data_IF_700012999711
#
_entry.id   IF_700012999711
#
_cell.length_a   1.000
_cell.length_b   1.000
_cell.length_c   1.000
_cell.angle_alpha   90.00
_cell.angle_beta   90.00
_cell.angle_gamma   90.00
#
_symmetry.space_group_name_H-M   'P 1'
#
loop_
_entity.id
_entity.type
_entity.pdbx_description
1 polymer ?
#
# COMPACT_ATOMS: atom_id res chain seq x y z
N UNK A 1 -22.65 47.37 -13.63
CA UNK A 1 -22.77 46.31 -12.16
C UNK A 1 -23.40 45.33 -12.42
N UNK A 2 -23.28 44.07 -12.57
CA UNK A 2 -24.23 42.44 -12.17
C UNK A 2 -22.70 41.74 -11.57
N UNK A 3 -23.46 41.04 -10.55
CA UNK A 3 -22.38 40.22 -9.70
C UNK A 3 -22.18 38.66 -9.85
N UNK A 4 -21.43 38.43 -9.02
CA UNK A 4 -21.05 36.77 -8.89
C UNK A 4 -20.82 35.90 -10.12
N UNK A 5 -19.72 35.27 -10.04
CA UNK A 5 -19.53 33.62 -9.36
C UNK A 5 -18.33 33.15 -9.29
N UNK A 6 -17.73 32.37 -8.42
CA UNK A 6 -16.36 31.84 -8.20
C UNK A 6 -16.05 30.95 -9.18
N UNK A 7 -14.74 30.37 -8.72
CA UNK A 7 -14.01 29.69 -9.79
C UNK A 7 -14.20 28.12 -9.41
N UNK A 8 -14.08 26.93 -10.08
CA UNK A 8 -14.47 26.07 -10.45
C UNK A 8 -12.91 25.67 -10.27
N UNK A 9 -12.58 25.47 -9.33
CA UNK A 9 -10.90 24.44 -8.73
C UNK A 9 -11.23 23.24 -9.58
N UNK A 10 -10.49 23.04 -11.00
CA UNK A 10 -10.05 21.83 -11.37
C UNK A 10 -8.50 21.39 -10.92
N UNK A 11 -9.21 20.70 -9.77
CA UNK A 11 -8.16 19.55 -9.00
C UNK A 11 -8.18 18.17 -9.47
N UNK A 12 -8.04 17.85 -10.86
CA UNK A 12 -7.39 16.68 -11.51
C UNK A 12 -6.97 16.13 -10.99
N UNK A 13 -7.16 15.48 -9.66
CA UNK A 13 -5.83 14.24 -9.22
C UNK A 13 -6.77 12.87 -9.83
N UNK A 14 -6.16 13.03 -10.88
CA UNK A 14 -7.05 11.04 -11.48
C UNK A 14 -6.63 10.17 -10.58
N UNK A 15 -8.01 9.81 -10.17
CA UNK A 15 -8.69 8.47 -9.33
C UNK A 15 -8.39 7.31 -10.30
N UNK A 16 -7.46 6.27 -9.98
CA UNK A 16 -7.31 5.11 -10.29
C UNK A 16 -8.59 4.02 -9.43
N UNK A 17 -9.42 4.31 -10.31
CA UNK A 17 -10.36 3.32 -10.18
C UNK A 17 -10.48 2.34 -10.91
N UNK A 18 -9.94 0.89 -10.74
CA UNK A 18 -9.99 -0.13 -11.16
C UNK A 18 -8.78 -1.03 -10.59
N UNK A 19 -8.98 -2.46 -10.05
CA UNK A 19 -9.88 -3.62 -10.87
C UNK A 19 -9.56 -4.59 -9.70
N UNK A 20 -11.01 -5.22 -9.43
CA UNK A 20 -10.94 -6.97 -8.43
C UNK A 20 -10.64 -7.71 -10.28
N UNK A 21 -10.11 -8.76 -9.98
CA UNK A 21 -9.24 -9.69 -9.33
C UNK A 21 -8.66 -10.84 -10.79
N UNK A 22 -7.49 -11.26 -10.29
CA UNK A 22 -7.31 -12.61 -10.93
C UNK A 22 -5.73 -12.30 -12.03
N UNK A 23 -5.05 -12.73 -11.43
CA UNK A 23 -4.13 -14.00 -12.41
C UNK A 23 -3.87 -13.56 -13.72
N UNK A 24 -2.92 -12.32 -13.60
CA UNK A 24 -1.61 -11.98 -14.54
C UNK A 24 -0.72 -11.09 -13.68
N UNK A 25 0.57 -11.88 -14.13
CA UNK A 25 2.30 -11.37 -13.79
C UNK A 25 2.32 -10.12 -13.33
N UNK A 26 1.53 -9.78 -12.08
CA UNK A 26 1.71 -7.97 -11.82
C UNK A 26 3.44 -7.63 -12.21
N UNK A 27 3.66 -6.98 -12.71
CA UNK A 27 5.32 -6.34 -13.04
C UNK A 27 5.68 -5.87 -11.32
N UNK A 28 4.78 -5.54 -10.76
CA UNK A 28 5.14 -5.16 -9.55
C UNK A 28 5.38 -6.10 -8.42
N UNK A 29 4.46 -7.46 -8.74
CA UNK A 29 4.75 -7.90 -7.79
C UNK A 29 6.10 -9.25 -7.94
N UNK A 30 6.28 -8.86 -9.25
CA UNK A 30 8.17 -9.11 -9.79
C UNK A 30 8.99 -8.23 -9.72
N UNK A 31 8.95 -6.88 -9.63
CA UNK A 31 10.27 -6.54 -9.23
C UNK A 31 10.23 -6.17 -7.15
N UNK A 32 8.86 -6.49 -6.85
CA UNK A 32 9.12 -6.48 -5.15
C UNK A 32 8.89 -8.05 -4.47
N UNK A 33 8.88 -8.92 -5.20
CA UNK A 33 9.66 -10.24 -4.98
C UNK A 33 11.07 -10.17 -4.38
N UNK A 34 11.82 -9.84 -5.28
CA UNK A 34 12.94 -9.38 -4.90
C UNK A 34 13.43 -8.98 -3.20
N UNK A 35 12.36 -7.87 -3.34
CA UNK A 35 12.07 -6.88 -1.72
C UNK A 35 11.77 -8.31 -0.56
N UNK A 36 10.69 -9.05 -0.62
CA UNK A 36 10.22 -9.65 -0.45
C UNK A 36 11.08 -11.36 0.26
N UNK A 37 11.75 -11.75 -0.84
CA UNK A 37 12.75 -12.51 -0.67
C UNK A 37 13.97 -11.78 0.37
N UNK A 38 14.32 -10.83 0.16
CA UNK A 38 15.23 -10.17 0.77
C UNK A 38 15.09 -10.34 2.08
N UNK A 39 13.39 -10.02 2.50
CA UNK A 39 12.75 -9.63 3.68
C UNK A 39 12.76 -11.13 4.48
N UNK A 40 12.84 -12.19 3.43
CA UNK A 40 11.75 -13.66 4.05
C UNK A 40 13.20 -13.98 4.91
N UNK A 41 12.13 -14.43 6.17
CA UNK A 41 12.80 -14.80 7.57
C UNK A 41 13.46 -14.16 8.53
N UNK A 42 13.30 -12.57 7.88
CA UNK A 42 14.06 -11.48 8.65
C UNK A 42 12.97 -10.92 9.87
N UNK A 43 11.83 -11.18 9.00
CA UNK A 43 10.28 -10.40 9.40
C UNK A 43 10.24 -8.88 9.60
N UNK A 44 11.34 -8.61 8.36
CA UNK A 44 11.51 -7.39 7.74
C UNK A 44 9.87 -6.77 7.17
N UNK A 45 9.76 -5.29 6.88
CA UNK A 45 9.18 -4.54 6.52
C UNK A 45 9.60 -3.00 6.05
N UNK A 46 8.88 -3.32 4.44
CA UNK A 46 9.94 -2.43 3.30
C UNK A 46 8.36 -1.37 2.87
N UNK A 47 8.77 0.14 2.93
CA UNK A 47 8.00 1.02 2.79
C UNK A 47 8.34 1.08 1.25
N UNK A 48 7.53 1.11 0.08
CA UNK A 48 8.21 1.81 -1.15
C UNK A 48 6.97 3.11 -1.37
N UNK A 49 7.61 4.15 -2.30
CA UNK A 49 6.87 4.84 -3.47
C UNK A 49 6.46 4.03 -4.40
N UNK A 50 5.79 5.48 -5.21
CA UNK A 50 4.91 5.30 -6.57
C UNK A 50 6.11 4.39 -7.52
N UNK A 51 7.43 5.16 -7.49
CA UNK A 51 8.63 4.63 -8.31
C UNK A 51 9.09 3.12 -7.73
N UNK A 52 8.83 2.36 -6.86
CA UNK A 52 9.38 1.35 -5.93
C UNK A 52 10.29 1.74 -5.51
N UNK A 53 10.72 2.44 -4.93
CA UNK A 53 11.61 2.72 -4.31
C UNK A 53 11.63 2.46 -2.60
N UNK A 54 12.26 1.77 -2.44
CA UNK A 54 12.42 2.05 -0.37
C UNK A 54 12.58 3.21 0.15
N UNK A 55 11.21 3.89 0.65
CA UNK A 55 11.30 5.02 1.21
C UNK A 55 11.36 4.77 2.92
N UNK A 56 11.46 3.56 3.51
CA UNK A 56 11.53 3.37 4.86
C UNK A 56 11.73 1.65 4.98
N UNK A 57 12.29 1.03 5.80
CA UNK A 57 12.53 -0.02 6.46
C UNK A 57 12.66 -0.09 7.96
N UNK A 58 11.70 -1.20 8.16
CA UNK A 58 11.20 -1.16 9.92
C UNK A 58 10.89 -2.91 9.91
N UNK A 59 11.23 -3.13 11.61
CA UNK A 59 10.69 -4.64 11.54
C UNK A 59 9.12 -4.91 11.31
N UNK A 60 8.76 -5.73 11.21
CA UNK A 60 7.22 -6.19 11.11
C UNK A 60 6.26 -5.58 12.32
N UNK A 61 6.91 -6.13 13.25
CA UNK A 61 6.15 -5.27 14.66
C UNK A 61 6.20 -4.41 14.66
N UNK A 62 6.86 -3.39 14.36
CA UNK A 62 7.03 -2.17 14.04
C UNK A 62 6.66 -1.40 13.17
N UNK A 63 6.22 -1.91 12.45
CA UNK A 63 5.36 -1.16 10.97
C UNK A 63 3.79 -1.12 11.36
N UNK A 64 3.39 -1.57 12.20
CA UNK A 64 1.90 -0.39 12.36
C UNK A 64 2.44 0.47 13.16
N UNK A 65 3.56 0.95 13.91
CA UNK A 65 3.58 1.93 14.32
C UNK A 65 4.46 3.11 13.57
N UNK A 66 5.18 2.30 12.67
CA UNK A 66 5.60 2.94 11.46
C UNK A 66 4.66 3.75 10.94
N UNK A 67 3.73 2.79 10.11
CA UNK A 67 2.81 3.26 9.28
C UNK A 67 2.04 4.74 9.71
N UNK A 68 2.06 4.29 11.02
CA UNK A 68 0.84 5.29 11.92
C UNK A 68 1.91 6.72 12.15
N UNK A 69 3.03 6.84 12.25
CA UNK A 69 3.69 7.82 12.11
C UNK A 69 4.42 8.74 10.97
N UNK A 70 4.76 7.93 10.02
CA UNK A 70 4.65 8.00 8.71
C UNK A 70 4.19 8.80 8.34
N UNK A 71 5.31 10.23 8.05
CA UNK A 71 4.24 11.11 6.99
C UNK A 71 4.60 11.15 5.62
N UNK A 72 5.46 9.98 5.16
CA UNK A 72 6.10 9.61 3.99
C UNK A 72 4.79 9.22 2.83
N UNK A 73 4.78 9.82 1.55
CA UNK A 73 4.13 8.96 0.55
C UNK A 73 4.18 7.73 -0.13
N UNK A 74 3.63 6.72 1.22
CA UNK A 74 3.85 5.45 0.84
C UNK A 74 2.43 4.83 -0.36
N UNK A 75 3.12 4.10 -1.24
CA UNK A 75 2.10 3.63 -2.39
C UNK A 75 1.95 2.22 -2.27
N UNK A 76 3.29 1.56 -1.59
CA UNK A 76 2.67 0.29 -1.42
C UNK A 76 3.92 -0.47 -0.18
N UNK A 77 3.94 -1.01 0.72
CA UNK A 77 3.86 -1.78 1.36
C UNK A 77 4.34 -3.17 1.38
N UNK A 78 5.76 -3.60 1.66
CA UNK A 78 6.25 -5.17 1.14
C UNK A 78 6.47 -6.01 2.83
N UNK A 79 6.03 -6.69 3.58
CA UNK A 79 6.64 -7.22 4.59
C UNK A 79 6.43 -8.43 4.81
N UNK A 80 7.10 -9.28 5.46
CA UNK A 80 7.24 -10.60 5.97
C UNK A 80 6.52 -11.11 7.16
N UNK A 81 5.24 -10.92 6.90
CA UNK A 81 3.97 -11.50 7.97
C UNK A 81 2.66 -11.64 7.36
N UNK A 82 2.36 -11.67 8.20
CA UNK A 82 0.89 -11.75 8.03
C UNK A 82 -0.05 -10.10 7.72
N UNK A 83 -0.81 -10.42 6.40
CA UNK A 83 -1.55 -8.99 6.50
C UNK A 83 -2.55 -9.39 6.89
N UNK A 84 -3.05 -8.74 8.01
CA UNK A 84 -3.84 -8.82 8.89
C UNK A 84 -4.99 -7.12 8.83
N UNK A 85 -6.42 -6.94 9.04
CA UNK A 85 -6.99 -6.00 8.63
C UNK A 85 -6.97 -4.53 9.17
N UNK A 86 -5.63 -4.72 10.76
CA UNK A 86 -5.40 -3.32 11.35
C UNK A 86 -4.39 -2.71 10.35
N UNK A 87 -3.71 -3.60 9.40
CA UNK A 87 -2.65 -3.47 8.67
C UNK A 87 -3.21 -2.64 7.59
N UNK A 88 -4.25 -3.59 7.03
CA UNK A 88 -5.26 -2.78 5.74
C UNK A 88 -5.60 -1.73 5.63
N UNK A 89 -6.33 -1.36 7.27
CA UNK A 89 -6.85 -0.47 7.78
C UNK A 89 -6.13 1.02 7.80
N UNK A 90 -4.72 0.48 8.58
CA UNK A 90 -3.88 1.42 8.71
C UNK A 90 -3.65 2.20 7.11
N UNK A 91 -2.87 1.02 5.99
CA UNK A 91 -3.08 1.50 4.81
C UNK A 91 -3.72 2.16 4.14
N UNK A 92 -4.77 1.79 4.37
CA UNK A 92 -6.23 2.31 3.79
C UNK A 92 -6.14 4.09 4.24
N UNK A 93 -5.95 4.43 5.86
CA UNK A 93 -6.08 5.80 6.06
C UNK A 93 -4.89 6.60 5.41
N UNK A 94 -3.52 5.94 5.48
CA UNK A 94 -2.70 6.51 4.77
C UNK A 94 -2.04 6.91 3.32
N UNK A 95 -3.47 5.80 2.62
CA UNK A 95 -3.70 6.48 1.66
C UNK A 95 -2.70 5.01 0.39
N UNK A 96 -2.13 4.22 1.29
CA UNK A 96 -1.14 3.39 0.43
C UNK A 96 -2.41 2.56 -0.43
N UNK A 97 -2.10 1.96 -1.71
CA UNK A 97 -2.73 2.08 -2.78
C UNK A 97 -2.37 -0.08 -2.86
N UNK A 98 -1.17 -0.52 -2.47
CA UNK A 98 -0.75 -1.69 -2.16
C UNK A 98 -0.36 -2.13 -1.19
N UNK A 99 -0.21 -3.37 -0.93
CA UNK A 99 0.09 -4.49 0.60
C UNK A 99 0.53 -5.57 -0.26
N UNK A 100 1.81 -6.24 0.14
CA UNK A 100 2.56 -7.09 0.06
C UNK A 100 2.95 -7.82 1.57
N UNK A 101 2.09 -9.07 1.73
CA UNK A 101 2.88 -9.64 2.76
C UNK A 101 3.15 -11.42 2.40
N UNK A 102 3.66 -11.75 3.64
CA UNK A 102 3.93 -13.47 3.18
C UNK A 102 2.66 -14.14 3.32
N UNK A 103 1.82 -14.01 3.75
CA UNK A 103 -0.03 -14.66 4.00
C UNK A 103 -1.09 -13.55 3.65
N UNK A 104 -2.20 -14.03 3.56
CA UNK A 104 -3.00 -12.91 3.61
C UNK A 104 -4.48 -13.20 5.06
N UNK A 105 -4.44 -12.80 5.97
CA UNK A 105 -4.69 -13.20 7.47
C UNK A 105 -6.28 -12.90 6.82
N UNK A 106 -7.06 -12.95 8.25
CA UNK A 106 -8.43 -12.74 8.42
C UNK A 106 -8.71 -11.38 7.78
N UNK A 107 -8.94 -10.94 6.59
CA UNK A 107 -9.66 -9.89 6.18
C UNK A 107 -10.88 -9.70 5.59
N UNK A 108 -12.24 -9.62 6.23
CA UNK A 108 -13.36 -9.67 6.52
C UNK A 108 -13.84 -8.18 5.38
N UNK A 109 -12.83 -7.01 5.50
CA UNK A 109 -13.36 -5.89 4.03
C UNK A 109 -12.62 -5.42 3.77
N UNK A 110 -11.88 -6.24 2.23
CA UNK A 110 -11.15 -5.32 1.46
C UNK A 110 -12.02 -3.75 0.85
N UNK A 111 -10.91 -2.62 1.53
CA UNK A 111 -11.37 -1.35 0.98
C UNK A 111 -11.18 -1.60 -0.28
N UNK A 112 -11.82 -0.50 -1.51
CA UNK A 112 -11.89 -0.81 -2.73
C UNK A 112 -10.38 -0.11 -3.19
N UNK A 113 -9.79 0.51 -2.46
CA UNK A 113 -8.46 1.58 -2.93
C UNK A 113 -7.17 0.88 -2.40
N UNK A 114 -7.73 -0.20 -1.45
CA UNK A 114 -6.13 -1.24 -0.85
C UNK A 114 -6.17 -2.20 -1.75
N UNK A 115 -4.99 -2.61 -2.78
CA UNK A 115 -4.96 -4.24 -3.04
C UNK A 115 -3.85 -5.40 -1.92
N UNK A 116 -4.52 -5.96 -1.99
CA UNK A 116 -3.52 -7.14 -1.27
C UNK A 116 -2.94 -8.15 -2.40
N UNK A 117 -1.67 -8.38 -2.31
CA UNK A 117 -1.22 -9.07 -2.64
C UNK A 117 -0.26 -10.54 -1.00
N UNK A 118 0.04 -11.38 -2.01
CA UNK A 118 0.50 -12.51 -0.98
C UNK A 118 2.32 -12.78 -2.04
N UNK A 119 3.31 -12.97 -1.12
CA UNK A 119 4.38 -13.74 -2.11
C UNK A 119 4.67 -14.95 -2.09
N UNK A 120 3.72 -15.71 -1.17
CA UNK A 120 3.96 -17.07 -1.33
C UNK A 120 2.69 -17.50 -1.75
#
# INVERSE_FOLDING_TARGET
MKKIAEPPIKKEKPKPSTTKPATSQHPVLKRLSSHSESLAGTLGARLLDQDDKVVNETPVRDLVNTLKNSEDNVKSVVFDGVVTQRILDIASNKGIDTLIGVKKGNITKSPANVKVYTSA
#
